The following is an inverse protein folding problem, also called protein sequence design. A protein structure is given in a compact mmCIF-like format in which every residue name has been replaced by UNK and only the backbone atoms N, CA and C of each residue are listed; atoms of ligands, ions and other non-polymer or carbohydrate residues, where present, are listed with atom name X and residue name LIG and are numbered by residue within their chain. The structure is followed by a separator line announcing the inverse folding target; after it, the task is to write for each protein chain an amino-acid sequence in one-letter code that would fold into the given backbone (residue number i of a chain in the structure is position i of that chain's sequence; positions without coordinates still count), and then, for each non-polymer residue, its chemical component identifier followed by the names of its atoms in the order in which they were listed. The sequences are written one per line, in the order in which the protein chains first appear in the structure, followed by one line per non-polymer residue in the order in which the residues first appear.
data_IF_691699182465
#
_entry.id   IF_691699182465
#
_cell.length_a   1.000
_cell.length_b   1.000
_cell.length_c   1.000
_cell.angle_alpha   90.00
_cell.angle_beta   90.00
_cell.angle_gamma   90.00
#
_symmetry.space_group_name_H-M   'P 1'
#
loop_
_entity.id
_entity.type
_entity.pdbx_description
1 polymer ?
#
# COMPACT_ATOMS: atom_id res chain seq x y z
N UNK A 1 0.20 -9.84 10.74
CA UNK A 1 0.43 -8.34 10.98
C UNK A 1 0.34 -7.50 9.89
N UNK A 2 -0.32 -6.61 9.33
CA UNK A 2 -0.85 -6.36 8.65
C UNK A 2 0.03 -5.86 7.81
N UNK A 3 -0.38 -5.27 6.26
CA UNK A 3 0.55 -4.37 5.14
C UNK A 3 -0.65 -4.06 4.17
N UNK A 4 -0.16 -2.39 4.34
CA UNK A 4 -0.59 -1.41 3.01
C UNK A 4 -0.08 -1.95 1.79
N UNK A 5 -0.65 -2.41 1.04
CA UNK A 5 -0.81 -2.59 -0.40
C UNK A 5 -1.04 -1.67 -1.57
N UNK A 6 -0.20 -0.69 -1.86
CA UNK A 6 -0.58 0.23 -3.29
C UNK A 6 -0.34 -0.37 -4.27
N UNK A 7 -1.43 -0.07 -5.43
CA UNK A 7 -1.07 -0.20 -6.57
C UNK A 7 -0.86 1.35 -7.30
N UNK A 8 0.19 1.19 -8.18
CA UNK A 8 0.25 2.91 -8.72
C UNK A 8 1.31 2.48 -10.02
N UNK A 9 0.67 3.43 -11.16
CA UNK A 9 1.42 2.73 -12.15
C UNK A 9 2.11 4.51 -12.82
N UNK A 10 3.10 4.75 -13.68
CA UNK A 10 4.62 5.41 -13.59
C UNK A 10 2.90 6.61 -14.33
N UNK A 11 3.50 7.72 -13.65
CA UNK A 11 2.78 9.00 -14.37
C UNK A 11 2.80 9.48 -16.11
N UNK A 12 4.00 9.33 -16.31
CA UNK A 12 4.44 9.02 -17.99
C UNK A 12 4.20 8.15 -18.97
N UNK A 13 3.92 6.70 -18.36
CA UNK A 13 3.47 5.70 -18.80
C UNK A 13 2.46 5.02 -17.81
N UNK A 14 1.46 5.14 -17.91
CA UNK A 14 0.04 5.05 -17.25
C UNK A 14 -0.13 3.02 -17.88
N UNK A 15 0.41 2.46 -18.39
CA UNK A 15 0.36 0.92 -18.53
C UNK A 15 1.54 0.09 -18.24
N UNK A 16 1.95 0.90 -17.32
CA UNK A 16 3.40 0.19 -16.55
C UNK A 16 3.07 0.60 -14.72
N UNK A 17 2.58 -0.25 -14.12
CA UNK A 17 1.80 -0.42 -12.51
C UNK A 17 2.38 -1.54 -12.31
N UNK A 18 2.65 -1.43 -10.83
CA UNK A 18 3.36 -1.89 -9.92
C UNK A 18 2.75 -2.19 -8.31
N UNK A 19 2.98 -3.06 -7.59
CA UNK A 19 2.47 -3.04 -6.25
C UNK A 19 3.68 -2.70 -5.72
N UNK A 20 3.63 -1.52 -4.63
CA UNK A 20 4.00 -0.96 -3.25
C UNK A 20 3.67 -1.37 -1.85
N UNK A 21 4.11 -2.41 -1.03
CA UNK A 21 4.17 -3.10 -0.22
C UNK A 21 4.85 -1.48 1.23
N UNK A 22 3.62 -0.98 1.48
CA UNK A 22 3.91 0.02 2.84
C UNK A 22 3.21 -1.06 4.28
N UNK A 23 4.75 -1.27 5.10
CA UNK A 23 4.36 -2.06 6.06
C UNK A 23 3.70 -1.25 7.10
N UNK A 24 2.71 -1.81 7.45
CA UNK A 24 1.83 -1.17 8.92
C UNK A 24 2.59 -2.45 9.99
N UNK A 25 3.14 -1.08 11.12
CA UNK A 25 4.01 -1.67 12.24
C UNK A 25 2.71 -1.41 13.40
N UNK A 26 1.29 -1.50 13.10
CA UNK A 26 0.72 -0.78 14.46
C UNK A 26 0.20 -2.45 14.73
N UNK A 27 0.21 -3.03 15.54
CA UNK A 27 -0.05 -4.49 16.13
C UNK A 27 -1.78 -3.91 16.50
N UNK A 28 -2.38 -5.24 16.14
CA UNK A 28 -3.74 -5.39 16.97
C UNK A 28 -4.67 -4.73 15.97
N UNK A 29 -4.39 -3.70 14.86
CA UNK A 29 -5.26 -3.73 13.76
C UNK A 29 -6.10 -4.65 13.19
N UNK A 30 -7.04 -4.05 12.87
CA UNK A 30 -8.14 -5.03 11.92
C UNK A 30 -8.09 -4.60 10.77
N UNK A 31 -8.87 -5.34 9.82
CA UNK A 31 -9.05 -4.89 8.26
C UNK A 31 -9.06 -3.85 8.03
N UNK A 32 -10.67 -3.37 9.01
CA UNK A 32 -11.46 -2.47 8.78
C UNK A 32 -10.65 -1.26 9.24
N UNK A 33 -10.33 -1.42 10.36
CA UNK A 33 -9.25 -0.08 10.88
C UNK A 33 -8.07 0.15 9.83
N UNK A 34 -7.25 -0.84 9.72
CA UNK A 34 -6.07 -0.29 8.58
C UNK A 34 -6.27 0.14 7.49
N UNK A 35 -8.08 -0.35 6.48
CA UNK A 35 -8.18 0.52 5.42
C UNK A 35 -8.72 2.32 6.06
N UNK A 36 -9.27 2.26 6.91
CA UNK A 36 -9.37 3.83 7.62
C UNK A 36 -8.31 4.74 7.57
N UNK A 37 -7.43 3.89 8.55
CA UNK A 37 -5.87 4.68 9.05
C UNK A 37 -4.98 4.63 7.34
N UNK A 38 -5.24 3.98 6.44
CA UNK A 38 -4.09 3.89 5.36
C UNK A 38 -4.37 5.17 4.66
N UNK A 39 -5.66 5.67 4.60
CA UNK A 39 -5.61 7.21 3.87
C UNK A 39 -4.65 8.11 3.90
N UNK A 40 -3.86 8.56 4.84
CA UNK A 40 -3.33 9.44 5.10
C UNK A 40 -1.94 8.94 4.89
N UNK A 41 -1.58 7.64 5.11
CA UNK A 41 -0.26 7.15 4.41
C UNK A 41 -0.24 6.93 3.23
N UNK A 42 -1.08 6.45 2.24
CA UNK A 42 -1.08 6.61 1.06
C UNK A 42 -1.15 7.94 -0.18
N UNK A 43 -1.73 8.92 0.77
CA UNK A 43 -1.58 10.30 0.20
C UNK A 43 -0.17 10.89 0.33
N UNK A 44 0.18 10.85 1.38
CA UNK A 44 1.60 10.59 1.72
C UNK A 44 2.53 10.39 1.02
N UNK A 45 3.24 9.07 0.54
CA UNK A 45 3.21 8.04 -0.13
C UNK A 45 3.30 8.49 -1.40
N UNK A 46 2.24 9.06 -2.22
CA UNK A 46 2.03 9.61 -3.39
C UNK A 46 2.55 11.11 -3.41
N UNK A 47 2.50 12.03 -2.67
CA UNK A 47 3.25 13.01 -2.30
C UNK A 47 4.80 12.76 -2.61
N UNK A 48 5.49 11.47 -1.77
CA UNK A 48 6.84 10.78 -2.36
C UNK A 48 7.35 10.23 -3.01
N UNK A 49 6.28 10.49 -3.97
CA UNK A 49 6.40 9.31 -5.44
C UNK A 49 6.06 9.90 -6.28
N UNK A 50 6.39 11.00 -7.06
CA UNK A 50 5.46 12.20 -7.72
C UNK A 50 5.89 11.14 -9.32
N UNK A 51 6.77 10.14 -9.62
CA UNK A 51 6.59 9.53 -10.71
C UNK A 51 5.59 8.41 -10.57
N UNK A 52 4.91 8.24 -10.15
CA UNK A 52 3.74 7.54 -9.68
C UNK A 52 2.45 7.76 -9.36
N UNK A 53 1.36 7.01 -9.54
CA UNK A 53 -0.12 7.61 -9.40
C UNK A 53 -0.55 6.68 -9.60
N UNK A 54 -1.26 6.41 -7.86
CA UNK A 54 -1.62 5.46 -7.49
C UNK A 54 -3.57 5.22 -7.76
N UNK A 55 -3.83 3.97 -7.83
CA UNK A 55 -5.09 3.46 -8.90
C UNK A 55 -5.55 2.72 -7.46
N UNK A 56 -5.44 2.12 -6.93
CA UNK A 56 -5.90 1.76 -5.30
C UNK A 56 -4.73 1.08 -4.74
N UNK A 57 -5.50 0.78 -3.50
CA UNK A 57 -4.87 0.29 -1.96
C UNK A 57 -5.47 -0.91 -1.58
N UNK A 58 -4.89 -1.38 -0.54
CA UNK A 58 -5.93 -2.71 0.28
C UNK A 58 -5.13 -3.18 1.20
N UNK A 59 -5.28 -3.28 2.23
CA UNK A 59 -5.04 -4.16 3.33
C UNK A 59 -4.96 -5.53 3.46
N UNK A 60 -3.70 -6.14 3.59
CA UNK A 60 -3.62 -7.72 3.80
C UNK A 60 -3.20 -8.32 4.73
N UNK A 61 -3.59 -9.42 5.09
CA UNK A 61 -2.79 -9.99 6.46
C UNK A 61 -1.04 -10.23 6.18
N UNK A 62 -0.23 -9.76 6.43
CA UNK A 62 0.79 -11.21 6.52
C UNK A 62 1.12 -12.02 7.05
N UNK A 63 0.60 -13.64 6.40
CA UNK A 63 0.97 -14.50 6.78
C UNK A 63 2.63 -15.10 6.49
N UNK A 64 2.86 -14.84 7.71
CA UNK A 64 4.50 -15.34 7.37
C UNK A 64 4.54 -16.62 7.07
N UNK A 65 3.98 -17.09 5.52
CA UNK A 65 4.61 -17.89 4.69
C UNK A 65 5.84 -17.39 4.40
N UNK A 66 6.90 -17.85 4.71
CA UNK A 66 8.20 -17.66 3.96
C UNK A 66 8.32 -17.84 2.70
N UNK A 67 8.76 -16.81 2.14
CA UNK A 67 9.08 -17.22 0.19
C UNK A 67 10.69 -17.49 0.60
N UNK A 68 10.73 -19.27 0.86
CA UNK A 68 11.52 -20.25 0.84
C UNK A 68 11.26 -21.24 -0.36
#
# INVERSE_FOLDING_TARGET
MLELIVVACLARDPTHCREHNLTLLTPGLNASQCLYSSIPRVSRWQQMHEGWTVQSWRCALITTEEST
#
